data_IF_681084312121
#
_entry.id   IF_681084312121
#
_cell.length_a   1.000
_cell.length_b   1.000
_cell.length_c   1.000
_cell.angle_alpha   90.00
_cell.angle_beta   90.00
_cell.angle_gamma   90.00
#
_symmetry.space_group_name_H-M   'P 1'
#
loop_
_entity.id
_entity.type
_entity.pdbx_description
1 polymer ?
#
# COMPACT_ATOMS: atom_id res chain seq x y z
N UNK A 1 -25.19 5.32 -7.31
CA UNK A 1 -24.90 4.80 -6.26
C UNK A 1 -24.19 2.91 -6.43
N UNK A 2 -23.31 3.00 -5.84
CA UNK A 2 -22.60 1.61 -6.40
C UNK A 2 -23.69 0.88 -4.90
N UNK A 3 -24.31 -0.37 -5.61
CA UNK A 3 -24.68 -0.95 -4.16
C UNK A 3 -24.22 -2.82 -4.22
N UNK A 4 -23.49 -2.79 -3.13
CA UNK A 4 -23.06 -4.21 -2.90
C UNK A 4 -25.07 -4.98 -2.29
N UNK A 5 -24.37 -6.31 -2.69
CA UNK A 5 -25.58 -6.90 -2.29
C UNK A 5 -25.62 -7.05 -0.92
N UNK A 6 -26.80 -6.70 -0.11
CA UNK A 6 -27.33 -6.14 1.18
C UNK A 6 -26.46 -5.16 2.18
N UNK A 7 -26.08 -4.68 1.31
CA UNK A 7 -25.47 -3.34 2.02
C UNK A 7 -26.30 -2.56 2.72
N UNK A 8 -26.38 -2.09 4.18
CA UNK A 8 -26.68 -2.40 5.62
C UNK A 8 -26.34 -1.10 5.64
N UNK A 9 -24.81 -0.47 5.18
CA UNK A 9 -24.58 0.92 5.52
C UNK A 9 -24.07 2.10 4.56
N UNK A 10 -24.40 3.32 4.50
CA UNK A 10 -23.88 4.20 3.30
C UNK A 10 -22.52 4.47 4.11
N UNK A 11 -21.34 4.45 2.92
CA UNK A 11 -20.14 4.76 3.34
C UNK A 11 -19.84 6.16 2.27
N UNK A 12 -19.36 7.15 3.05
CA UNK A 12 -18.91 8.51 2.18
C UNK A 12 -18.05 9.35 2.26
N UNK A 13 -17.14 8.78 1.43
CA UNK A 13 -15.89 9.51 0.82
C UNK A 13 -15.92 10.66 0.19
N UNK A 14 -15.62 11.91 0.49
CA UNK A 14 -15.55 13.18 -0.52
C UNK A 14 -16.83 12.63 -1.53
N UNK A 15 -16.69 12.89 -2.96
CA UNK A 15 -17.89 12.84 -3.48
C UNK A 15 -18.38 11.46 -3.87
N UNK A 16 -17.71 10.65 -3.59
CA UNK A 16 -18.22 9.21 -3.88
C UNK A 16 -19.10 8.86 -2.48
N UNK A 17 -20.20 7.78 -2.52
CA UNK A 17 -21.13 7.33 -1.92
C UNK A 17 -21.43 5.69 -2.51
N UNK A 18 -21.35 4.68 -1.78
CA UNK A 18 -21.08 3.55 -1.95
C UNK A 18 -21.98 2.81 -0.62
N UNK A 19 -22.60 1.84 -0.81
CA UNK A 19 -23.21 0.84 0.55
C UNK A 19 -22.73 -0.46 0.93
N UNK A 20 -22.41 -0.34 1.74
CA UNK A 20 -21.46 -1.78 2.48
C UNK A 20 -22.05 -2.51 2.93
N UNK A 21 -22.00 -4.12 3.34
CA UNK A 21 -22.15 -4.81 4.36
C UNK A 21 -21.60 -4.73 5.47
N UNK A 22 -21.58 -3.89 6.37
CA UNK A 22 -21.27 -3.82 7.94
C UNK A 22 -20.73 -5.41 8.56
N UNK A 23 -21.68 -6.44 8.28
CA UNK A 23 -21.44 -7.61 8.89
C UNK A 23 -20.41 -8.72 7.76
N UNK A 24 -20.22 -8.03 6.63
CA UNK A 24 -18.73 -8.76 6.36
C UNK A 24 -17.51 -7.67 6.38
N UNK A 25 -17.84 -5.94 6.27
CA UNK A 25 -16.74 -5.85 6.83
C UNK A 25 -16.18 -6.06 8.29
N UNK A 26 -17.12 -5.96 9.71
CA UNK A 26 -16.91 -6.29 10.64
C UNK A 26 -16.07 -7.66 10.80
N UNK A 27 -16.43 -8.72 9.67
CA UNK A 27 -15.70 -9.87 9.80
C UNK A 27 -13.99 -9.51 8.80
N UNK A 28 -14.00 -8.75 8.08
CA UNK A 28 -12.75 -8.30 8.05
C UNK A 28 -11.63 -7.93 9.07
N UNK A 29 -12.02 -7.07 9.60
CA UNK A 29 -11.43 -6.33 10.80
C UNK A 29 -12.13 -6.12 12.04
N UNK A 30 -11.88 -6.05 12.86
CA UNK A 30 -12.56 -5.05 14.18
C UNK A 30 -12.46 -3.61 14.36
N UNK A 31 -11.41 -3.03 13.47
CA UNK A 31 -11.35 -2.05 13.37
C UNK A 31 -12.87 -0.98 12.71
N UNK A 32 -13.04 -2.09 11.46
CA UNK A 32 -14.40 -1.92 10.66
C UNK A 32 -16.00 -2.11 11.83
N UNK A 33 -15.63 -3.21 12.77
CA UNK A 33 -16.91 -3.42 13.67
C UNK A 33 -17.09 -1.99 14.35
N UNK A 34 -16.05 -1.49 14.85
CA UNK A 34 -16.24 0.05 15.71
C UNK A 34 -16.29 1.32 14.57
N UNK A 35 -16.07 0.92 13.40
CA UNK A 35 -16.44 2.26 12.92
C UNK A 35 -18.17 2.09 12.66
N UNK A 36 -18.60 0.96 12.48
CA UNK A 36 -19.99 0.78 11.79
C UNK A 36 -21.08 0.76 12.50
N UNK A 37 -20.23 0.50 14.61
CA UNK A 37 -21.48 0.29 15.21
C UNK A 37 -21.05 1.45 16.05
N UNK A 38 -22.11 2.29 17.04
CA UNK A 38 -22.29 3.06 17.88
C UNK A 38 -21.57 2.60 19.11
N UNK A 39 -21.46 3.19 20.23
CA UNK A 39 -21.13 3.16 21.30
C UNK A 39 -22.15 2.29 22.32
N UNK A 40 -23.21 2.18 21.92
CA UNK A 40 -24.45 1.30 22.32
C UNK A 40 -24.55 -0.16 21.96
N UNK A 41 -23.62 -0.14 20.96
CA UNK A 41 -23.43 -1.43 19.85
C UNK A 41 -24.37 -1.47 18.50
N UNK A 42 -25.39 -0.20 18.54
CA UNK A 42 -26.25 -0.19 17.37
C UNK A 42 -25.40 0.14 16.05
N UNK A 43 -25.77 -0.22 14.81
CA UNK A 43 -25.73 -0.13 13.63
C UNK A 43 -25.46 1.27 13.32
N UNK A 44 -25.05 1.86 12.74
CA UNK A 44 -24.70 3.37 11.96
C UNK A 44 -25.49 3.26 10.36
N UNK A 45 -26.19 4.09 10.34
CA UNK A 45 -27.02 3.87 8.62
C UNK A 45 -25.88 4.43 7.60
N UNK A 46 -25.11 5.46 8.25
CA UNK A 46 -24.04 6.07 7.40
C UNK A 46 -22.83 6.54 8.25
N UNK A 47 -22.08 6.36 7.55
CA UNK A 47 -20.27 6.97 7.94
C UNK A 47 -19.54 7.93 7.06
N UNK A 48 -18.77 8.92 7.57
CA UNK A 48 -17.71 9.77 6.55
C UNK A 48 -16.50 9.40 6.84
N UNK A 49 -16.22 9.22 5.63
CA UNK A 49 -14.06 8.85 5.75
C UNK A 49 -13.81 9.97 4.94
N UNK A 50 -13.27 11.18 5.65
CA UNK A 50 -12.86 12.43 4.56
C UNK A 50 -11.57 12.01 3.93
N UNK A 51 -10.40 11.28 4.87
CA UNK A 51 -9.24 11.45 4.70
C UNK A 51 -8.99 9.76 3.89
N UNK A 52 -9.83 9.09 3.46
CA UNK A 52 -9.63 8.07 2.52
C UNK A 52 -9.75 8.22 1.02
N UNK A 53 -9.15 7.41 0.23
CA UNK A 53 -9.01 7.51 -1.43
C UNK A 53 -10.44 6.95 -1.59
N UNK A 54 -11.48 7.58 -2.34
CA UNK A 54 -12.54 6.78 -2.53
C UNK A 54 -12.08 5.63 -3.36
N UNK A 55 -11.68 5.59 -4.53
CA UNK A 55 -11.28 4.31 -5.42
C UNK A 55 -10.39 3.29 -4.79
N UNK A 56 -10.00 3.65 -3.89
CA UNK A 56 -8.98 2.15 -3.16
C UNK A 56 -10.06 1.64 -1.84
N UNK A 57 -10.50 2.60 -1.17
CA UNK A 57 -11.57 2.19 -0.30
C UNK A 57 -12.78 1.32 -1.37
N UNK A 58 -13.05 2.00 -2.14
CA UNK A 58 -14.08 0.98 -3.08
C UNK A 58 -13.52 -0.26 -3.46
N UNK A 59 -12.21 -0.35 -3.79
CA UNK A 59 -11.90 -1.45 -4.03
C UNK A 59 -11.49 -2.89 -3.18
N UNK A 60 -11.25 -2.40 -1.57
CA UNK A 60 -10.60 -2.54 -0.13
C UNK A 60 -12.17 -3.37 -0.33
N UNK A 61 -13.42 -2.84 -0.10
CA UNK A 61 -15.01 -3.31 -0.03
C UNK A 61 -15.47 -3.82 -1.20
N UNK A 62 -14.59 -3.99 -2.82
CA UNK A 62 -15.51 -4.99 -3.56
C UNK A 62 -14.67 -6.15 -3.29
N UNK A 63 -12.86 -6.05 -2.98
CA UNK A 63 -12.42 -7.45 -2.38
C UNK A 63 -12.82 -8.13 -1.03
N UNK A 64 -13.29 -6.93 -0.03
CA UNK A 64 -13.92 -7.94 0.96
C UNK A 64 -14.80 -8.65 0.83
N UNK A 65 -16.23 -8.38 0.00
CA UNK A 65 -17.30 -8.82 -0.66
C UNK A 65 -17.21 -9.83 -1.77
N UNK A 66 -15.71 -10.14 -2.00
CA UNK A 66 -15.48 -11.13 -2.71
C UNK A 66 -15.27 -10.92 -4.47
N UNK A 67 -15.64 -9.59 -4.82
CA UNK A 67 -15.60 -9.34 -6.36
C UNK A 67 -14.01 -9.57 -6.69
N UNK A 68 -13.82 -9.99 -7.48
CA UNK A 68 -12.62 -10.14 -8.38
C UNK A 68 -12.58 -8.59 -9.26
N UNK A 69 -10.63 -8.19 -8.78
CA UNK A 69 -10.59 -6.74 -9.27
C UNK A 69 -9.27 -7.11 -9.96
N UNK A 70 -9.66 -7.16 -11.48
CA UNK A 70 -8.49 -6.95 -12.36
C UNK A 70 -7.21 -5.85 -12.35
N UNK A 71 -5.88 -6.61 -12.32
CA UNK A 71 -5.00 -5.87 -12.00
C UNK A 71 -5.13 -4.35 -12.59
N UNK A 72 -5.38 -4.87 -13.89
CA UNK A 72 -5.26 -3.47 -14.66
C UNK A 72 -5.62 -2.18 -14.33
N UNK A 73 -7.10 -2.57 -13.59
CA UNK A 73 -7.53 -1.38 -13.08
C UNK A 73 -7.37 -0.67 -11.68
N UNK A 74 -6.46 -1.14 -11.20
CA UNK A 74 -5.45 -0.65 -10.22
C UNK A 74 -4.30 -0.24 -10.54
N UNK A 75 -4.23 0.93 -10.25
CA UNK A 75 -3.12 2.04 -10.58
C UNK A 75 -2.17 1.94 -9.95
N UNK A 76 -0.49 2.39 -9.60
CA UNK A 76 0.23 2.38 -8.44
C UNK A 76 -0.64 3.14 -7.59
N UNK A 77 -0.82 4.09 -7.71
CA UNK A 77 -1.24 4.93 -6.50
C UNK A 77 -2.66 4.37 -5.45
N UNK A 78 -3.30 4.22 -6.26
CA UNK A 78 -4.51 2.79 -5.77
C UNK A 78 -4.28 1.59 -4.50
N UNK A 79 -2.99 1.21 -5.47
CA UNK A 79 -2.41 0.20 -4.61
C UNK A 79 -1.98 0.93 -3.65
N UNK A 80 -1.27 1.71 -3.45
CA UNK A 80 -0.81 2.81 -2.06
C UNK A 80 -1.44 2.39 -1.10
N UNK A 81 -2.67 3.61 -1.44
CA UNK A 81 -4.26 3.53 -1.10
C UNK A 81 -4.49 2.74 -0.40
N UNK A 82 -4.67 1.29 -1.00
CA UNK A 82 -5.15 0.31 -0.49
C UNK A 82 -4.35 -0.64 0.56
N UNK A 83 -2.94 -0.33 0.39
CA UNK A 83 -1.63 -0.76 1.56
C UNK A 83 -2.60 0.28 2.58
N UNK A 84 -2.02 1.39 2.53
CA UNK A 84 -2.68 2.43 3.75
C UNK A 84 -3.78 2.00 4.28
N UNK A 85 -4.87 1.84 3.62
CA UNK A 85 -6.20 1.46 4.19
C UNK A 85 -5.76 -0.22 4.78
N UNK A 86 -4.91 -1.58 4.52
CA UNK A 86 -5.06 -2.58 5.14
C UNK A 86 -4.04 -2.03 6.47
N UNK A 87 -3.17 -1.30 6.80
CA UNK A 87 -2.43 -1.00 7.89
C UNK A 87 -3.42 0.02 8.70
N UNK A 88 -4.13 0.83 8.07
CA UNK A 88 -4.99 1.61 9.38
C UNK A 88 -6.20 1.10 9.75
N UNK A 89 -6.99 -0.01 9.01
CA UNK A 89 -7.93 -0.65 9.56
C UNK A 89 -7.31 -2.46 10.14
N UNK A 90 -6.03 -2.40 9.93
CA UNK A 90 -5.28 -3.59 10.51
C UNK A 90 -5.60 -4.95 9.83
N UNK A 91 -6.06 -4.57 8.57
CA UNK A 91 -6.90 -5.76 8.15
C UNK A 91 -5.74 -7.17 8.00
N UNK A 92 -6.02 -8.52 8.18
CA UNK A 92 -5.18 -9.53 8.62
C UNK A 92 -4.63 -9.75 7.07
N UNK A 93 -3.61 -10.27 7.08
CA UNK A 93 -2.62 -11.52 5.98
C UNK A 93 -4.04 -12.03 5.70
N UNK A 94 -4.76 -12.73 6.21
CA UNK A 94 -5.43 -13.80 5.57
C UNK A 94 -6.62 -13.49 4.88
N UNK A 95 -6.52 -12.14 4.75
CA UNK A 95 -7.80 -11.44 4.03
C UNK A 95 -7.73 -11.48 2.39
N UNK A 96 -9.11 -11.53 1.90
CA UNK A 96 -9.00 -11.27 0.22
C UNK A 96 -8.49 -10.01 0.31
N UNK A 97 -8.74 -9.09 0.53
CA UNK A 97 -8.27 -7.45 0.18
C UNK A 97 -6.55 -7.10 0.47
N UNK A 98 -6.19 -8.01 1.51
CA UNK A 98 -4.69 -8.47 1.64
C UNK A 98 -3.90 -9.08 0.46
N UNK A 99 -4.67 -10.55 0.13
CA UNK A 99 -4.41 -11.12 -1.14
C UNK A 99 -4.25 -10.36 -2.32
N UNK A 100 -5.16 -9.16 -2.53
CA UNK A 100 -5.95 -8.82 -3.65
C UNK A 100 -4.90 -7.56 -3.93
N UNK A 101 -4.21 -6.92 -2.71
CA UNK A 101 -3.09 -6.11 -2.89
C UNK A 101 -1.76 -6.77 -3.17
N UNK A 102 -1.59 -7.82 -2.74
CA UNK A 102 -0.03 -8.54 -2.54
C UNK A 102 0.24 -9.32 -4.03
N UNK A 103 -1.09 -9.51 -4.74
CA UNK A 103 -0.61 -10.07 -5.67
C UNK A 103 -0.83 -8.87 -7.10
N UNK A 104 -1.70 -7.32 -6.88
CA UNK A 104 -1.46 -6.52 -7.18
C UNK A 104 0.37 -5.93 -7.70
N UNK A 105 0.89 -6.03 -6.11
CA UNK A 105 2.28 -5.60 -5.95
C UNK A 105 3.02 -6.45 -6.65
N UNK A 106 2.82 -8.11 -6.80
CA UNK A 106 4.04 -8.66 -7.25
C UNK A 106 4.01 -8.19 -8.53
N UNK A 107 2.43 -8.06 -9.66
CA UNK A 107 2.71 -8.24 -10.66
C UNK A 107 3.71 -6.83 -11.21
N UNK A 108 3.10 -5.74 -10.28
CA UNK A 108 3.81 -4.02 -10.31
C UNK A 108 5.25 -4.65 -10.23
N UNK A 109 5.91 -5.41 -9.77
CA UNK A 109 7.55 -5.64 -9.92
C UNK A 109 8.20 -6.87 -10.38
N UNK A 110 7.19 -7.10 -11.31
CA UNK A 110 7.65 -8.42 -12.41
C UNK A 110 8.71 -7.99 -12.85
N UNK A 111 8.67 -6.86 -13.52
CA UNK A 111 10.17 -6.06 -14.04
C UNK A 111 10.75 -4.83 -13.54
N UNK A 112 11.80 -5.25 -12.58
CA UNK A 112 12.40 -3.91 -11.28
C UNK A 112 13.29 -3.25 -12.54
N UNK A 113 13.61 -3.61 -13.63
CA UNK A 113 14.77 -2.80 -14.40
C UNK A 113 13.80 -1.67 -14.89
N UNK A 114 12.51 -2.03 -15.04
CA UNK A 114 11.58 -1.07 -16.11
C UNK A 114 10.93 0.10 -14.92
N UNK A 115 11.69 -0.34 -13.74
CA UNK A 115 10.50 0.88 -12.82
C UNK A 115 11.97 2.25 -12.27
N UNK A 116 10.94 3.24 -12.44
CA UNK A 116 11.50 4.28 -11.98
C UNK A 116 11.96 4.35 -10.49
N UNK A 117 12.53 5.56 -9.84
CA UNK A 117 12.45 5.54 -8.82
C UNK A 117 11.63 6.15 -7.75
N UNK A 118 10.59 6.96 -8.30
CA UNK A 118 9.20 7.13 -8.20
C UNK A 118 8.72 6.02 -7.63
N UNK A 119 8.20 5.06 -8.65
CA UNK A 119 7.11 4.05 -8.67
C UNK A 119 8.07 3.22 -7.60
N UNK A 120 9.63 2.49 -7.32
CA UNK A 120 10.01 2.35 -6.39
C UNK A 120 10.04 1.92 -5.11
N UNK A 121 10.10 3.87 -5.01
CA UNK A 121 9.48 4.47 -3.64
C UNK A 121 7.97 4.14 -3.27
N UNK A 122 7.29 3.78 -4.52
CA UNK A 122 6.09 3.97 -3.91
C UNK A 122 5.42 2.11 -3.13
N UNK A 123 6.29 1.51 -4.07
CA UNK A 123 6.16 0.12 -3.83
C UNK A 123 6.90 -0.92 -2.21
N UNK A 124 8.21 0.22 -2.32
CA UNK A 124 8.54 0.48 -0.72
C UNK A 124 7.26 0.19 0.34
N UNK A 125 6.46 1.33 -0.38
CA UNK A 125 5.77 1.46 0.87
C UNK A 125 4.40 0.72 0.78
N UNK A 126 4.00 0.02 -0.26
CA UNK A 126 3.55 -1.35 -0.32
C UNK A 126 3.60 -2.51 0.55
N UNK A 127 5.51 -2.57 0.17
CA UNK A 127 5.87 -3.69 0.15
C UNK A 127 5.97 -3.55 1.85
N UNK A 128 6.27 -2.51 2.75
CA UNK A 128 6.00 -2.44 4.36
C UNK A 128 4.75 -3.16 4.88
N UNK A 129 3.73 -2.82 4.43
CA UNK A 129 2.75 -3.24 4.95
C UNK A 129 2.30 -4.99 4.60
N UNK A 130 2.53 -5.13 3.06
CA UNK A 130 2.19 -6.40 3.10
C UNK A 130 3.49 -7.51 4.00
N UNK A 131 4.76 -7.32 4.52
CA UNK A 131 5.25 -7.35 5.27
C UNK A 131 6.88 -7.33 5.23
N UNK A 132 7.50 -7.91 6.56
CA UNK A 132 9.50 -7.65 6.03
C UNK A 132 9.84 -8.45 5.06
N UNK A 133 9.19 -10.04 4.68
CA UNK A 133 9.47 -10.59 3.64
C UNK A 133 8.83 -10.07 2.30
N UNK A 134 8.50 -9.28 2.13
CA UNK A 134 8.28 -8.76 0.97
C UNK A 134 9.00 -7.73 0.74
N UNK A 135 9.34 -6.61 1.28
CA UNK A 135 10.06 -5.81 2.01
C UNK A 135 11.66 -5.96 1.55
N UNK A 136 12.38 -7.13 1.88
CA UNK A 136 13.46 -7.68 1.66
C UNK A 136 13.84 -8.31 0.45
N UNK A 137 12.45 -8.52 0.23
CA UNK A 137 12.32 -9.56 -1.42
C UNK A 137 12.71 -8.58 -1.91
N UNK A 138 11.75 -7.51 -2.17
CA UNK A 138 12.16 -5.81 -3.19
C UNK A 138 13.38 -5.70 -3.14
N UNK A 139 14.38 -5.28 -1.82
CA UNK A 139 15.35 -4.75 -1.77
C UNK A 139 15.78 -5.64 -2.95
N UNK A 140 15.73 -6.60 -2.42
CA UNK A 140 17.22 -7.63 -3.05
C UNK A 140 17.27 -7.58 -4.12
N UNK A 141 16.03 -7.60 -5.01
CA UNK A 141 15.76 -7.57 -6.43
C UNK A 141 16.14 -6.25 -7.42
N UNK A 142 15.76 -4.90 -6.46
CA UNK A 142 15.85 -4.06 -7.15
C UNK A 142 17.78 -3.78 -6.55
N UNK A 143 18.67 -4.03 -5.96
CA UNK A 143 19.82 -3.85 -5.58
C UNK A 143 20.93 -4.91 -6.08
N UNK A 144 19.66 -5.93 -6.87
CA UNK A 144 20.73 -7.47 -7.92
C UNK A 144 20.54 -6.32 -9.16
N UNK A 145 19.70 -5.68 -9.87
CA UNK A 145 19.69 -4.92 -10.70
C UNK A 145 19.84 -3.84 -11.21
N UNK A 146 19.88 -3.11 -9.97
CA UNK A 146 21.07 -1.82 -9.96
C UNK A 146 21.93 -1.71 -8.61
N UNK A 147 23.26 -2.49 -8.98
CA UNK A 147 24.21 -1.94 -7.83
C UNK A 147 24.29 -1.07 -7.27
N UNK A 148 24.23 -0.59 -6.15
CA UNK A 148 24.51 0.54 -5.66
C UNK A 148 25.66 0.92 -5.66
N UNK A 149 26.36 2.03 -6.61
CA UNK A 149 27.54 2.41 -6.45
C UNK A 149 27.68 3.11 -5.25
N UNK A 150 28.76 2.35 -4.27
CA UNK A 150 29.38 2.66 -3.44
C UNK A 150 30.33 3.39 -4.09
N UNK A 151 30.42 5.04 -4.15
CA UNK A 151 31.28 5.48 -4.45
C UNK A 151 31.29 6.00 -2.59
N UNK A 152 33.35 6.01 -2.72
CA UNK A 152 33.63 6.34 -1.59
C UNK A 152 33.98 8.30 -1.91
N UNK A 153 33.33 9.05 -0.74
CA UNK A 153 33.56 10.27 -0.66
C UNK A 153 34.96 10.70 -0.80
N UNK A 154 35.39 11.65 -1.31
CA UNK A 154 36.96 11.85 -0.76
C UNK A 154 36.56 12.94 0.29
N UNK A 155 37.39 12.05 1.47
CA UNK A 155 37.30 12.45 2.38
C UNK A 155 38.68 13.12 2.62
N UNK A 156 38.50 14.57 2.54
CA UNK A 156 39.45 15.64 2.96
C UNK A 156 40.44 15.14 4.17
N UNK A 157 41.20 14.49 3.96
CA UNK A 157 42.46 14.08 5.34
C UNK A 157 42.13 15.84 6.11
N UNK A 158 41.17 15.65 6.97
CA UNK A 158 41.63 16.74 8.10
C UNK A 158 42.71 15.55 9.13
N UNK A 159 43.66 15.59 9.15
CA UNK A 159 44.77 15.07 9.87
C UNK A 159 44.08 14.88 11.30
N UNK A 160 44.17 13.72 12.11
CA UNK A 160 43.86 13.45 13.67
C UNK A 160 42.58 13.11 13.75
N UNK A 161 42.46 11.70 13.51
CA UNK A 161 41.05 11.26 15.11
C UNK A 161 40.42 10.24 14.18
N UNK A 162 40.56 8.91 14.71
CA UNK A 162 39.38 7.75 14.34
C UNK A 162 38.23 7.93 14.49
N UNK A 163 37.66 7.77 13.75
CA UNK A 163 36.15 7.65 13.42
C UNK A 163 35.55 8.07 12.21
N UNK A 164 36.20 7.05 10.53
CA UNK A 164 34.72 8.01 9.55
C UNK A 164 33.65 7.42 9.97
N UNK A 165 32.60 8.50 10.42
CA UNK A 165 31.64 8.17 9.86
C UNK A 165 31.07 8.25 8.55
N UNK A 166 30.94 6.91 7.59
CA UNK A 166 30.61 7.02 6.55
C UNK A 166 29.38 6.76 6.31
N UNK A 167 28.66 7.96 5.35
CA UNK A 167 27.62 8.48 4.93
C UNK A 167 27.40 7.74 3.32
N UNK A 168 26.28 6.27 3.72
CA UNK A 168 26.29 6.17 2.69
C UNK A 168 25.11 7.04 1.51
N UNK A 169 25.96 7.91 0.58
CA UNK A 169 24.91 8.70 -0.59
C UNK A 169 24.12 7.52 -1.53
N UNK A 170 22.98 7.10 -1.72
CA UNK A 170 22.24 6.64 -2.47
C UNK A 170 22.38 7.62 -3.82
N UNK A 171 22.95 7.53 -4.68
CA UNK A 171 22.85 7.93 -6.25
C UNK A 171 23.34 6.70 -7.23
N UNK A 172 21.86 6.57 -7.78
CA UNK A 172 21.34 6.23 -9.11
C UNK A 172 21.71 6.77 -10.44
N UNK A 173 22.79 5.92 -11.25
CA UNK A 173 23.32 6.07 -12.35
C UNK A 173 22.32 6.71 -13.01
N UNK A 174 22.23 7.66 -13.93
CA UNK A 174 21.42 8.84 -14.88
C UNK A 174 22.30 7.66 -16.03
N UNK A 175 20.99 6.84 -16.83
CA UNK A 175 21.67 6.30 -18.12
C UNK A 175 22.46 7.44 -18.84
N UNK A 176 23.45 6.92 -19.93
CA UNK A 176 23.65 7.93 -21.07
C UNK A 176 22.61 7.99 -21.89
N UNK A 177 22.58 9.48 -21.82
CA UNK A 177 21.62 10.14 -23.08
C UNK A 177 22.51 9.68 -24.65
N UNK A 178 21.82 8.40 -25.27
CA UNK A 178 22.03 8.15 -26.20
C UNK A 178 21.50 9.00 -27.64
#
# INVERSE_FOLDING_TARGET
MISYQNGDVEVRIQHARFLVSASVMSQLSPEFHRLFTTRHGLLRESIELPDEDPVAFHLVCQSAHGSFIPQAHISLETLVNMAEAIRRYKIPATSRVHNTVAFSFIVQTLQPETLSTVKLVMLFRVAKVLGSAKYEQLIRDVFLLHPLQLEALPTKQTAGGRNAECVVLLGRKRAPQT
#
